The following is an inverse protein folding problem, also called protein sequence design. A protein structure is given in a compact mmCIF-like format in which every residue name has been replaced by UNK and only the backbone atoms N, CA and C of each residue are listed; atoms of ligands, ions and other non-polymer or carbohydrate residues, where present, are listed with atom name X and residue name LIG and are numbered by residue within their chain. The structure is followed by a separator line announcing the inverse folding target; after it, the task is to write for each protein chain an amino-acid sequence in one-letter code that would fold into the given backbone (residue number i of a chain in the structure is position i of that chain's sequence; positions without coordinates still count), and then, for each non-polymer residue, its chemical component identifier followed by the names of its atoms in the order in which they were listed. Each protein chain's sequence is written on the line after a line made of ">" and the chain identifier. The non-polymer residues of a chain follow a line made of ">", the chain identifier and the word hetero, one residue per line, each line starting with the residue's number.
data_IF_507248642560
#
_entry.id   IF_507248642560
#
_cell.length_a   1.000
_cell.length_b   1.000
_cell.length_c   1.000
_cell.angle_alpha   90.00
_cell.angle_beta   90.00
_cell.angle_gamma   90.00
#
_symmetry.space_group_name_H-M   'P 1'
#
loop_
_entity.id
_entity.type
_entity.pdbx_description
1 polymer ?
#
# COMPACT_ATOMS: atom_id res chain seq x y z
N UNK A 1 41.19 21.26 19.16
CA UNK A 1 41.02 20.10 18.81
C UNK A 1 39.42 19.93 18.31
N UNK A 2 38.59 19.86 16.81
CA UNK A 2 37.77 19.52 16.41
C UNK A 2 37.18 19.59 15.28
N UNK A 3 37.76 19.24 14.73
CA UNK A 3 37.52 19.51 12.81
C UNK A 3 36.41 19.30 11.66
N UNK A 4 35.66 19.95 11.87
CA UNK A 4 34.34 19.28 11.53
C UNK A 4 34.21 19.26 9.94
N UNK A 5 34.52 18.34 8.99
CA UNK A 5 34.66 18.04 7.99
C UNK A 5 33.05 18.11 7.22
N UNK A 6 32.44 19.51 6.51
CA UNK A 6 31.71 19.72 5.20
C UNK A 6 31.75 18.39 4.14
N UNK A 7 31.14 17.82 4.28
CA UNK A 7 31.04 16.95 2.65
C UNK A 7 30.06 17.67 2.26
N UNK A 8 30.57 17.83 1.00
CA UNK A 8 29.93 18.63 -0.60
C UNK A 8 29.89 17.66 -0.95
N UNK A 9 27.90 17.60 -1.62
CA UNK A 9 27.18 16.87 -2.50
C UNK A 9 26.61 17.64 -3.91
N UNK A 10 27.82 17.86 -4.95
CA UNK A 10 28.11 17.99 -5.97
C UNK A 10 27.15 16.44 -7.07
N UNK A 11 26.50 16.76 -7.44
CA UNK A 11 25.71 15.97 -8.68
C UNK A 11 24.09 16.92 -9.32
N UNK A 12 24.76 17.33 -10.57
CA UNK A 12 24.78 16.49 -11.72
C UNK A 12 24.22 16.20 -12.65
N UNK A 13 23.47 16.61 -13.43
CA UNK A 13 22.21 16.46 -14.23
C UNK A 13 22.74 15.35 -15.18
N UNK A 14 21.91 14.36 -15.08
CA UNK A 14 22.55 13.39 -16.69
C UNK A 14 20.99 13.39 -17.08
N UNK A 15 20.39 14.19 -18.61
CA UNK A 15 19.51 13.69 -19.05
C UNK A 15 19.94 12.74 -20.13
N UNK A 16 19.01 11.58 -19.60
CA UNK A 16 19.09 10.14 -20.75
C UNK A 16 17.39 10.18 -21.43
N UNK A 17 17.58 10.94 -22.36
CA UNK A 17 16.76 10.44 -23.61
C UNK A 17 16.60 9.50 -24.42
N UNK A 18 15.87 8.76 -24.58
CA UNK A 18 15.64 7.77 -26.11
C UNK A 18 16.24 6.28 -26.05
N UNK A 19 15.01 5.12 -25.34
CA UNK A 19 14.71 4.34 -26.91
C UNK A 19 13.90 3.38 -26.37
N UNK A 20 12.94 3.45 -27.62
CA UNK A 20 12.47 2.45 -27.88
C UNK A 20 12.60 1.25 -28.73
N UNK A 21 12.23 -0.01 -28.01
CA UNK A 21 11.74 -0.82 -29.14
C UNK A 21 10.84 -2.34 -28.32
N UNK A 22 9.62 -2.13 -28.87
CA UNK A 22 9.26 -4.01 -28.63
C UNK A 22 8.72 -4.81 -27.94
N UNK A 23 8.04 -5.21 -27.24
CA UNK A 23 7.27 -6.12 -27.02
C UNK A 23 5.88 -5.93 -27.17
N UNK A 24 5.33 -6.47 -27.90
CA UNK A 24 3.79 -6.92 -28.24
C UNK A 24 3.13 -8.34 -27.58
N UNK A 25 2.64 -7.49 -26.08
CA UNK A 25 1.88 -8.63 -25.02
C UNK A 25 0.41 -8.29 -25.23
N UNK A 26 -0.54 -8.67 -25.87
CA UNK A 26 -1.68 -8.56 -25.82
C UNK A 26 -2.63 -9.05 -24.15
N UNK A 27 -2.91 -7.98 -23.33
CA UNK A 27 -3.88 -8.52 -22.20
C UNK A 27 -5.00 -7.99 -22.72
N UNK A 28 -6.07 -8.91 -23.58
CA UNK A 28 -7.59 -8.87 -23.11
C UNK A 28 -8.16 -8.68 -21.90
N UNK A 29 -8.60 -6.95 -21.83
CA UNK A 29 -9.30 -6.76 -20.53
C UNK A 29 -10.82 -6.90 -20.93
N UNK A 30 -11.23 -6.89 -19.83
CA UNK A 30 -12.98 -7.29 -20.03
C UNK A 30 -13.67 -6.09 -20.50
N UNK A 31 -15.07 -6.53 -20.54
CA UNK A 31 -16.16 -5.51 -20.73
C UNK A 31 -16.52 -4.67 -20.14
N UNK A 32 -16.40 -3.50 -20.66
CA UNK A 32 -17.10 -2.13 -20.28
C UNK A 32 -17.95 -2.24 -19.84
N UNK A 33 -18.57 -2.29 -18.91
CA UNK A 33 -20.03 -2.35 -18.32
C UNK A 33 -20.17 -0.87 -18.31
N UNK A 34 -20.83 0.10 -19.07
CA UNK A 34 -20.86 1.31 -18.41
C UNK A 34 -21.54 1.84 -17.46
N UNK A 35 -20.48 1.72 -16.09
CA UNK A 35 -21.15 2.76 -15.14
C UNK A 35 -21.94 4.04 -15.52
N UNK A 36 -22.81 4.29 -15.66
CA UNK A 36 -23.98 5.30 -15.76
C UNK A 36 -23.73 6.05 -14.60
N UNK A 37 -23.00 7.29 -14.65
CA UNK A 37 -22.31 8.05 -13.44
C UNK A 37 -24.00 8.84 -13.13
N UNK A 38 -24.00 8.16 -11.80
CA UNK A 38 -24.93 9.02 -11.17
C UNK A 38 -25.07 10.06 -10.96
N UNK A 39 -25.40 11.28 -11.55
CA UNK A 39 -25.58 12.63 -11.70
C UNK A 39 -26.63 12.70 -10.49
N UNK A 40 -26.59 13.13 -9.30
CA UNK A 40 -27.26 13.20 -8.54
C UNK A 40 -28.65 14.48 -9.11
N UNK A 41 -28.51 15.11 -10.07
CA UNK A 41 -29.49 16.33 -10.97
C UNK A 41 -30.60 15.47 -11.33
N UNK A 42 -29.89 14.28 -12.23
CA UNK A 42 -31.03 13.33 -12.72
C UNK A 42 -31.87 13.19 -12.45
N UNK A 43 -31.39 11.93 -11.20
CA UNK A 43 -32.04 11.47 -10.13
C UNK A 43 -33.26 12.40 -9.79
N UNK A 44 -32.69 13.82 -9.16
CA UNK A 44 -33.75 14.50 -8.59
C UNK A 44 -34.78 14.79 -9.64
N UNK A 45 -34.38 15.19 -10.75
CA UNK A 45 -35.21 16.09 -11.68
C UNK A 45 -36.45 14.48 -12.70
N UNK A 46 -35.79 13.47 -12.17
CA UNK A 46 -36.83 12.11 -12.43
C UNK A 46 -37.86 12.21 -11.48
N UNK A 47 -37.45 11.78 -9.93
CA UNK A 47 -37.84 12.21 -9.22
C UNK A 47 -39.15 13.35 -8.82
N UNK A 48 -38.94 14.52 -9.08
CA UNK A 48 -39.58 15.66 -8.93
C UNK A 48 -40.65 15.37 -9.69
N UNK A 49 -40.59 14.71 -11.18
CA UNK A 49 -41.28 14.65 -12.19
C UNK A 49 -42.19 13.57 -12.02
N UNK A 50 -42.22 12.70 -11.31
CA UNK A 50 -42.80 11.65 -10.41
C UNK A 50 -44.12 11.78 -9.58
N UNK A 51 -43.12 13.13 -9.21
CA UNK A 51 -44.11 13.08 -7.99
C UNK A 51 -45.19 14.39 -8.27
N UNK A 52 -44.81 15.44 -9.35
CA UNK A 52 -45.42 16.09 -9.98
C UNK A 52 -46.44 15.91 -10.78
N UNK A 53 -46.06 14.61 -11.52
CA UNK A 53 -47.58 13.77 -12.46
C UNK A 53 -48.64 13.17 -11.33
N UNK A 54 -48.02 12.83 -10.12
CA UNK A 54 -48.66 11.80 -9.14
C UNK A 54 -49.61 13.34 -8.35
N UNK A 55 -48.80 14.62 -8.73
CA UNK A 55 -50.17 15.75 -7.77
C UNK A 55 -50.81 16.38 -8.87
N UNK A 56 -50.21 16.46 -10.09
CA UNK A 56 -51.02 16.76 -11.26
C UNK A 56 -51.87 15.99 -12.01
N UNK A 57 -51.90 14.36 -11.84
CA UNK A 57 -53.35 13.54 -12.31
C UNK A 57 -54.19 13.92 -11.44
N UNK A 58 -54.52 15.16 -11.67
CA UNK A 58 -56.37 15.47 -11.43
C UNK A 58 -56.75 14.76 -11.86
N UNK A 59 -58.01 13.63 -10.78
CA UNK A 59 -58.94 12.83 -11.30
C UNK A 59 -60.23 14.09 -10.93
N UNK A 60 -60.34 14.40 -12.51
CA UNK A 60 -61.38 15.18 -12.90
C UNK A 60 -63.08 14.53 -12.85
N UNK A 61 -63.20 13.65 -12.33
CA UNK A 61 -63.74 12.64 -12.19
C UNK A 61 -64.13 11.59 -11.08
N UNK A 62 -64.50 12.12 -9.98
CA UNK A 62 -64.80 11.52 -8.72
C UNK A 62 -66.09 12.30 -7.63
N UNK A 63 -67.01 11.58 -7.71
CA UNK A 63 -68.24 11.74 -6.94
C UNK A 63 -67.45 11.53 -5.30
N UNK A 64 -68.11 12.89 -4.98
CA UNK A 64 -67.84 13.37 -3.46
C UNK A 64 -68.44 12.54 -2.13
N UNK A 65 -68.95 11.40 -2.40
CA UNK A 65 -69.65 10.25 -1.30
C UNK A 65 -68.74 8.84 -1.52
N UNK A 66 -68.05 8.90 -1.81
CA UNK A 66 -67.44 7.49 -1.54
C UNK A 66 -65.82 6.73 -1.75
N UNK A 67 -65.06 6.83 -1.01
CA UNK A 67 -63.47 6.18 -1.14
C UNK A 67 -62.50 7.49 -1.19
N UNK A 68 -62.59 7.79 -3.14
CA UNK A 68 -62.03 9.14 -3.42
C UNK A 68 -61.90 10.05 -2.57
N UNK A 69 -62.81 10.33 -1.54
CA UNK A 69 -62.98 11.37 -0.55
C UNK A 69 -61.93 11.63 0.92
N UNK A 70 -61.73 10.21 1.11
CA UNK A 70 -60.58 10.10 1.65
C UNK A 70 -58.98 9.99 1.10
N UNK A 71 -59.27 9.61 -0.35
CA UNK A 71 -57.97 10.22 -0.60
C UNK A 71 -57.55 11.39 -1.02
N UNK A 72 -58.84 12.13 -1.57
CA UNK A 72 -58.20 13.50 -1.70
C UNK A 72 -57.82 14.09 -0.44
N UNK A 73 -58.42 14.09 0.46
CA UNK A 73 -58.14 14.16 2.56
C UNK A 73 -56.68 13.69 2.73
N UNK A 74 -56.01 12.71 2.13
CA UNK A 74 -54.57 12.49 2.49
C UNK A 74 -53.73 13.03 1.28
N UNK A 75 -54.28 13.44 0.11
CA UNK A 75 -53.52 14.14 -1.02
C UNK A 75 -53.44 15.20 -0.73
N UNK A 76 -54.25 16.57 0.33
CA UNK A 76 -54.05 17.31 0.91
C UNK A 76 -52.77 17.60 2.00
N UNK A 77 -53.05 16.53 3.22
CA UNK A 77 -52.25 16.27 4.00
C UNK A 77 -50.93 16.04 3.60
N UNK A 78 -50.82 15.63 2.58
CA UNK A 78 -49.18 15.16 2.10
C UNK A 78 -49.11 16.53 1.85
N UNK A 79 -49.29 17.60 0.91
CA UNK A 79 -49.35 18.52 0.04
C UNK A 79 -48.99 19.38 0.93
N UNK A 80 -49.92 19.60 1.91
CA UNK A 80 -49.48 20.77 3.16
C UNK A 80 -48.06 20.33 3.77
N UNK A 81 -47.94 19.09 4.14
CA UNK A 81 -46.62 18.62 4.89
C UNK A 81 -45.25 18.99 4.10
N UNK A 82 -45.66 18.95 2.37
CA UNK A 82 -44.51 19.24 1.60
C UNK A 82 -44.37 20.51 1.37
N UNK A 83 -45.65 21.43 1.62
CA UNK A 83 -45.47 22.62 0.87
C UNK A 83 -44.92 23.30 2.34
N UNK A 84 -45.00 22.64 3.99
CA UNK A 84 -44.98 23.24 4.81
C UNK A 84 -42.83 23.45 5.22
N UNK A 85 -42.66 21.97 4.87
CA UNK A 85 -41.00 21.65 4.32
C UNK A 85 -40.67 22.19 3.96
N UNK A 86 -40.90 22.87 2.46
CA UNK A 86 -40.81 23.71 1.76
C UNK A 86 -40.31 25.28 2.31
N UNK A 87 -42.05 25.69 2.71
CA UNK A 87 -41.74 27.22 3.35
C UNK A 87 -40.20 26.97 4.71
N UNK A 88 -40.43 25.89 5.37
CA UNK A 88 -39.09 25.89 6.41
C UNK A 88 -38.05 25.84 6.01
N UNK A 89 -37.32 25.24 4.74
CA UNK A 89 -36.78 24.95 4.09
C UNK A 89 -36.35 26.48 3.32
N UNK A 90 -37.32 27.20 2.49
CA UNK A 90 -37.17 28.49 2.08
C UNK A 90 -37.06 29.80 3.69
N UNK A 91 -37.33 29.72 4.64
CA UNK A 91 -37.27 30.48 5.49
C UNK A 91 -35.76 30.47 6.18
N UNK A 92 -35.15 29.39 6.22
CA UNK A 92 -34.17 28.95 6.41
C UNK A 92 -32.90 29.39 5.26
N UNK A 93 -33.26 29.62 3.82
CA UNK A 93 -32.56 30.17 3.03
C UNK A 93 -32.64 31.82 3.45
N UNK A 94 -33.54 32.16 3.52
CA UNK A 94 -33.68 33.66 3.73
C UNK A 94 -32.93 33.83 4.84
N UNK A 95 -32.46 32.95 5.99
CA UNK A 95 -31.97 33.66 7.67
C UNK A 95 -30.56 33.42 7.05
N UNK A 96 -30.13 32.40 6.08
CA UNK A 96 -28.50 32.07 5.49
C UNK A 96 -28.17 33.49 4.61
N UNK A 97 -29.53 34.19 4.01
CA UNK A 97 -29.04 34.94 2.87
C UNK A 97 -29.25 36.51 3.39
N UNK A 98 -29.05 36.51 5.21
CA UNK A 98 -29.16 37.70 5.79
C UNK A 98 -30.86 38.75 5.28
N UNK A 99 -31.89 38.03 5.07
CA UNK A 99 -32.74 38.55 4.46
C UNK A 99 -33.89 39.27 5.75
N UNK A 100 -33.83 38.39 6.22
CA UNK A 100 -34.75 38.38 7.49
C UNK A 100 -33.99 37.75 8.86
N UNK A 101 -33.57 38.52 9.64
CA UNK A 101 -32.58 38.42 10.91
C UNK A 101 -33.96 37.73 11.92
N UNK A 102 -33.74 36.71 11.99
CA UNK A 102 -34.72 35.47 12.99
C UNK A 102 -33.10 35.32 13.97
N UNK A 103 -33.65 35.87 14.89
CA UNK A 103 -32.50 35.42 16.39
C UNK A 103 -32.75 33.69 17.09
N UNK A 104 -33.95 33.95 16.79
CA UNK A 104 -34.35 32.19 17.12
C UNK A 104 -33.89 31.32 16.26
N UNK A 105 -33.58 31.64 14.76
CA UNK A 105 -32.93 30.64 13.62
C UNK A 105 -31.08 30.55 14.30
N UNK A 106 -30.44 31.52 14.51
CA UNK A 106 -29.17 31.35 15.29
C UNK A 106 -28.81 30.53 16.32
N UNK A 107 -30.10 31.09 17.58
CA UNK A 107 -29.74 30.15 18.64
C UNK A 107 -30.42 28.55 18.05
N UNK A 108 -31.19 28.42 17.38
CA UNK A 108 -31.05 27.11 16.96
C UNK A 108 -30.18 26.35 16.49
N UNK A 109 -29.45 26.80 15.58
CA UNK A 109 -28.45 26.85 14.66
C UNK A 109 -27.07 26.49 15.64
N UNK A 110 -27.50 27.22 16.56
CA UNK A 110 -25.80 27.15 17.46
C UNK A 110 -26.60 25.96 19.03
N UNK A 111 -27.81 25.63 18.79
CA UNK A 111 -27.93 24.35 19.86
C UNK A 111 -27.44 23.19 18.79
N UNK A 112 -28.02 23.09 17.73
CA UNK A 112 -27.64 22.24 16.82
C UNK A 112 -26.08 21.64 16.68
N UNK A 113 -25.59 22.76 17.00
CA UNK A 113 -24.07 22.73 16.48
C UNK A 113 -23.61 22.11 17.56
N UNK A 114 -24.23 22.75 18.88
CA UNK A 114 -23.32 22.29 19.97
C UNK A 114 -23.55 20.46 20.42
N UNK A 115 -25.04 20.19 20.04
CA UNK A 115 -25.35 19.26 20.01
C UNK A 115 -24.31 17.63 18.80
N UNK A 116 -24.38 18.60 17.66
CA UNK A 116 -23.52 17.85 17.05
C UNK A 116 -21.87 17.87 17.36
N UNK A 117 -21.54 18.46 17.96
CA UNK A 117 -20.32 18.47 18.96
C UNK A 117 -19.96 18.15 20.07
N UNK A 118 -21.42 17.26 20.66
CA UNK A 118 -21.49 17.00 21.87
C UNK A 118 -20.87 15.05 21.79
N UNK A 119 -19.94 15.03 22.59
CA UNK A 119 -19.77 13.62 21.99
C UNK A 119 -20.18 12.13 22.85
N UNK A 120 -20.88 12.65 23.83
CA UNK A 120 -22.44 11.52 24.01
C UNK A 120 -22.77 11.70 23.12
N UNK A 121 -23.40 12.48 21.82
CA UNK A 121 -24.86 12.30 20.73
C UNK A 121 -23.67 11.96 19.91
N UNK A 122 -22.31 11.88 19.26
CA UNK A 122 -21.47 11.63 18.53
C UNK A 122 -21.27 9.99 18.79
N UNK A 123 -20.93 9.80 19.95
CA UNK A 123 -20.92 8.10 20.42
C UNK A 123 -22.06 7.74 19.99
N UNK A 124 -23.31 7.83 20.30
CA UNK A 124 -24.49 7.47 19.94
C UNK A 124 -24.79 7.09 18.82
N UNK A 125 -24.62 8.16 17.91
CA UNK A 125 -24.81 8.14 16.23
C UNK A 125 -23.58 6.96 15.59
N UNK A 126 -22.47 6.87 16.10
CA UNK A 126 -21.32 6.11 15.71
C UNK A 126 -21.78 4.78 16.02
N UNK A 127 -22.40 4.34 17.09
CA UNK A 127 -23.20 3.09 17.80
C UNK A 127 -24.06 2.83 16.72
N UNK A 128 -25.33 3.62 16.57
CA UNK A 128 -26.29 3.12 15.58
C UNK A 128 -25.84 2.77 13.97
N UNK A 129 -25.17 3.79 13.82
CA UNK A 129 -24.89 4.02 12.38
C UNK A 129 -23.90 3.19 11.79
N UNK A 130 -23.21 2.41 12.51
CA UNK A 130 -21.69 1.24 12.52
C UNK A 130 -20.46 2.44 11.57
N UNK A 131 -20.96 3.75 11.41
CA UNK A 131 -19.96 4.53 10.40
C UNK A 131 -19.20 5.71 11.67
N UNK A 132 -17.89 5.38 11.87
CA UNK A 132 -16.97 6.50 12.57
C UNK A 132 -16.87 7.80 12.15
N UNK A 133 -17.30 8.68 13.10
CA UNK A 133 -17.17 10.10 12.61
C UNK A 133 -16.07 10.63 12.78
N UNK A 134 -14.76 11.02 11.49
CA UNK A 134 -13.66 11.84 11.86
C UNK A 134 -13.65 12.89 11.60
N UNK A 135 -13.26 13.92 12.65
CA UNK A 135 -13.41 15.37 12.36
C UNK A 135 -12.56 16.02 11.33
N UNK A 136 -12.85 17.13 10.34
CA UNK A 136 -11.89 17.38 9.25
C UNK A 136 -10.41 17.18 9.08
N UNK A 137 -10.49 17.41 10.41
CA UNK A 137 -8.85 17.78 10.92
C UNK A 137 -8.04 16.20 10.51
N UNK A 138 -8.47 15.25 11.30
CA UNK A 138 -8.14 13.85 11.10
C UNK A 138 -8.46 13.49 9.63
N UNK A 139 -9.33 13.95 9.44
CA UNK A 139 -9.58 13.21 7.82
C UNK A 139 -8.31 13.82 6.92
N UNK A 140 -7.99 14.70 6.99
CA UNK A 140 -7.04 15.76 6.51
C UNK A 140 -5.51 15.40 6.40
N UNK A 141 -5.05 14.94 7.99
CA UNK A 141 -4.17 14.00 8.13
C UNK A 141 -4.03 12.54 7.89
N UNK A 142 -4.94 12.13 8.01
CA UNK A 142 -4.78 10.40 7.38
C UNK A 142 -5.25 10.66 5.40
N UNK A 143 -5.59 11.17 4.98
CA UNK A 143 -5.51 11.53 3.59
C UNK A 143 -4.16 11.68 3.34
N UNK A 144 -3.09 12.72 4.04
CA UNK A 144 -1.80 12.99 3.81
C UNK A 144 -0.96 11.86 4.01
N UNK A 145 -1.41 10.77 5.19
CA UNK A 145 -0.85 9.77 5.63
C UNK A 145 -0.94 8.64 4.27
N UNK A 146 -2.28 8.48 4.14
CA UNK A 146 -2.47 7.67 2.65
C UNK A 146 -1.60 7.94 1.76
N UNK A 147 -1.11 9.23 1.13
CA UNK A 147 -0.38 9.71 -0.10
C UNK A 147 0.47 9.54 -0.16
N UNK A 148 1.21 9.32 1.26
CA UNK A 148 2.74 9.25 1.54
C UNK A 148 3.02 8.01 1.82
N UNK A 149 1.52 6.58 1.87
CA UNK A 149 1.89 5.47 2.17
C UNK A 149 2.69 5.42 0.24
N UNK A 150 2.14 5.63 -0.92
CA UNK A 150 2.14 5.23 -2.07
C UNK A 150 4.03 5.29 -2.02
N UNK A 151 4.19 6.50 -1.58
CA UNK A 151 5.56 7.01 -2.04
C UNK A 151 6.31 5.95 -1.50
N UNK A 152 6.14 5.67 -0.13
CA UNK A 152 7.23 4.74 0.56
C UNK A 152 7.07 3.26 0.04
N UNK A 153 6.09 2.93 -0.86
CA UNK A 153 5.71 1.69 -1.08
C UNK A 153 6.62 1.64 -2.52
N UNK A 154 6.61 2.51 -3.12
CA UNK A 154 7.34 2.86 -4.41
C UNK A 154 8.82 2.70 -4.31
N UNK A 155 9.41 4.01 -3.15
CA UNK A 155 10.93 3.37 -2.93
C UNK A 155 11.29 2.17 -1.81
N UNK A 156 10.09 1.38 -1.32
CA UNK A 156 10.70 -0.45 -1.28
C UNK A 156 10.76 -0.66 -2.04
N UNK A 157 9.85 -0.79 -3.13
CA UNK A 157 10.04 -1.83 -4.49
C UNK A 157 11.51 -1.64 -5.28
N UNK A 158 11.70 -0.25 -5.51
CA UNK A 158 12.77 -0.06 -5.95
C UNK A 158 13.72 -0.27 -5.21
N UNK A 159 13.66 -0.40 -3.97
CA UNK A 159 14.99 -1.17 -2.77
C UNK A 159 15.09 -2.32 -3.22
N UNK A 160 13.53 -3.38 -3.14
CA UNK A 160 13.79 -4.66 -3.33
C UNK A 160 14.18 -5.02 -4.87
N UNK A 161 13.98 -4.45 -5.42
CA UNK A 161 14.47 -4.72 -7.18
C UNK A 161 15.97 -4.61 -6.97
N UNK A 162 16.46 -3.45 -6.49
CA UNK A 162 17.99 -3.52 -6.23
C UNK A 162 18.42 -4.76 -5.42
N UNK A 163 18.02 -5.11 -4.42
CA UNK A 163 18.83 -6.30 -3.70
C UNK A 163 18.62 -7.62 -4.62
N UNK A 164 17.19 -7.85 -5.36
CA UNK A 164 16.94 -8.95 -6.10
C UNK A 164 18.45 -8.96 -6.87
N UNK A 165 18.76 -7.42 -8.04
CA UNK A 165 19.78 -7.81 -9.08
C UNK A 165 20.75 -8.17 -7.98
N UNK A 166 21.47 -7.32 -6.92
CA UNK A 166 22.53 -7.59 -5.98
C UNK A 166 22.53 -9.34 -5.63
N UNK A 167 21.42 -9.65 -5.39
CA UNK A 167 21.55 -11.25 -4.86
C UNK A 167 21.65 -12.27 -6.33
N UNK A 168 20.98 -11.93 -7.45
CA UNK A 168 21.73 -12.67 -8.90
C UNK A 168 22.76 -12.38 -9.37
N UNK A 169 23.44 -11.34 -9.06
CA UNK A 169 24.88 -11.07 -9.42
C UNK A 169 25.98 -12.05 -8.37
N UNK A 170 25.81 -11.94 -6.91
CA UNK A 170 26.29 -13.06 -6.12
C UNK A 170 26.04 -14.25 -6.09
N UNK A 171 24.73 -15.02 -6.68
CA UNK A 171 24.80 -15.94 -6.52
C UNK A 171 25.67 -16.33 -8.15
N UNK A 172 25.51 -15.92 -9.30
CA UNK A 172 26.31 -15.86 -10.56
C UNK A 172 27.45 -16.56 -10.07
N UNK A 173 28.21 -15.27 -9.21
CA UNK A 173 29.73 -15.22 -9.03
C UNK A 173 29.54 -16.57 -7.83
N UNK A 174 29.20 -16.81 -6.93
CA UNK A 174 29.06 -17.96 -6.14
C UNK A 174 29.10 -19.40 -7.10
N UNK A 175 28.35 -19.69 -8.15
CA UNK A 175 28.23 -20.71 -9.16
C UNK A 175 29.89 -20.63 -10.40
N UNK A 176 30.41 -19.68 -10.54
CA UNK A 176 31.60 -19.32 -11.08
C UNK A 176 32.72 -20.11 -10.16
N UNK A 177 32.66 -19.63 -8.87
CA UNK A 177 33.30 -19.86 -7.75
C UNK A 177 33.63 -21.47 -7.54
N UNK A 178 32.30 -22.09 -7.83
CA UNK A 178 31.88 -23.95 -7.50
C UNK A 178 32.38 -24.46 -8.53
N UNK A 179 32.16 -23.83 -9.75
CA UNK A 179 32.95 -24.61 -10.82
C UNK A 179 34.42 -24.62 -10.64
N UNK A 180 34.87 -23.60 -11.00
CA UNK A 180 36.52 -23.34 -10.77
C UNK A 180 37.03 -24.47 -9.55
N UNK A 181 36.24 -24.32 -8.11
CA UNK A 181 36.45 -25.07 -7.02
C UNK A 181 36.27 -26.25 -7.63
N UNK A 182 35.54 -26.59 -8.14
CA UNK A 182 35.38 -28.63 -8.52
C UNK A 182 36.37 -28.28 -9.59
N UNK A 183 36.83 -27.83 -10.55
CA UNK A 183 38.29 -28.33 -11.45
C UNK A 183 38.75 -28.24 -10.39
N UNK A 184 39.49 -27.17 -9.57
CA UNK A 184 40.57 -27.19 -8.98
C UNK A 184 40.60 -29.03 -7.78
N UNK A 185 39.32 -29.04 -7.82
CA UNK A 185 39.49 -30.24 -6.58
C UNK A 185 39.39 -31.77 -7.61
N UNK A 186 39.05 -32.09 -8.52
CA UNK A 186 39.09 -33.09 -9.57
C UNK A 186 40.75 -32.89 -10.49
N UNK A 187 41.59 -31.93 -10.06
CA UNK A 187 42.92 -31.84 -10.50
C UNK A 187 43.63 -33.30 -10.32
N UNK A 188 44.14 -34.05 -10.92
CA UNK A 188 45.00 -34.94 -10.72
C UNK A 188 46.30 -34.21 -9.88
N UNK A 189 47.06 -33.55 -10.56
CA UNK A 189 48.02 -32.63 -10.44
C UNK A 189 48.54 -32.53 -9.44
N UNK A 190 46.89 -31.97 -8.47
CA UNK A 190 47.06 -31.48 -7.29
C UNK A 190 46.99 -32.50 -5.57
N UNK A 191 46.91 -33.36 -6.18
CA UNK A 191 46.22 -34.42 -5.09
C UNK A 191 45.57 -34.44 -4.24
N UNK A 192 44.49 -33.82 -4.44
CA UNK A 192 43.79 -33.51 -3.52
C UNK A 192 42.48 -34.28 -3.14
N UNK A 193 42.31 -34.89 -4.03
CA UNK A 193 41.57 -36.07 -3.97
C UNK A 193 41.89 -37.10 -2.68
N UNK A 194 43.58 -37.57 -2.43
CA UNK A 194 43.90 -37.98 -1.76
C UNK A 194 44.04 -37.43 -0.32
N UNK A 195 43.85 -35.96 0.11
CA UNK A 195 43.79 -35.55 1.10
C UNK A 195 42.88 -36.25 2.29
N UNK A 196 43.19 -36.97 3.24
CA UNK A 196 42.25 -37.14 4.43
C UNK A 196 42.84 -36.42 5.28
N UNK A 197 41.52 -35.37 6.23
CA UNK A 197 42.25 -34.42 6.93
C UNK A 197 42.09 -35.01 8.36
N UNK A 198 41.50 -36.40 8.87
CA UNK A 198 41.50 -37.34 9.77
C UNK A 198 42.96 -37.86 9.78
N UNK A 199 43.56 -37.57 9.00
CA UNK A 199 44.93 -38.40 8.64
C UNK A 199 45.89 -38.18 9.69
N UNK A 200 46.60 -39.54 10.14
CA UNK A 200 47.75 -38.87 11.14
C UNK A 200 49.06 -38.32 10.27
N UNK A 201 49.17 -37.07 10.75
CA UNK A 201 50.79 -35.90 10.08
C UNK A 201 51.87 -36.16 10.98
N UNK A 202 52.88 -36.99 10.85
CA UNK A 202 54.06 -37.38 11.88
C UNK A 202 53.49 -38.17 12.95
N UNK A 203 52.39 -38.46 12.85
CA UNK A 203 52.64 -39.58 14.46
C UNK A 203 51.56 -39.00 15.12
N UNK A 204 51.38 -37.62 15.60
CA UNK A 204 51.05 -37.67 16.80
C UNK A 204 49.71 -36.27 15.97
N UNK A 205 49.78 -35.75 14.85
CA UNK A 205 48.78 -34.40 14.59
C UNK A 205 48.10 -34.85 13.61
N UNK A 206 46.76 -34.40 13.39
CA UNK A 206 46.06 -34.89 12.58
C UNK A 206 46.31 -33.76 10.78
N UNK A 207 46.02 -33.97 9.98
CA UNK A 207 46.11 -33.47 8.72
C UNK A 207 45.38 -31.78 8.60
N UNK A 208 44.34 -31.71 9.31
CA UNK A 208 43.50 -30.84 9.68
C UNK A 208 44.14 -29.77 10.44
N UNK A 209 44.71 -30.40 11.60
CA UNK A 209 45.37 -29.63 12.69
C UNK A 209 46.65 -29.21 12.28
N UNK A 210 47.52 -30.08 11.24
CA UNK A 210 48.99 -29.46 10.52
C UNK A 210 48.38 -28.08 9.55
N UNK A 211 46.89 -28.31 8.38
CA UNK A 211 46.49 -27.22 7.72
C UNK A 211 46.01 -26.31 8.40
N UNK A 212 45.32 -26.12 9.78
CA UNK A 212 45.10 -24.65 10.66
C UNK A 212 46.36 -24.28 11.71
N UNK A 213 47.38 -24.74 11.44
CA UNK A 213 48.76 -24.72 12.01
C UNK A 213 49.10 -23.78 11.01
N UNK A 214 49.27 -23.76 9.54
CA UNK A 214 50.05 -23.72 8.34
C UNK A 214 48.92 -22.41 8.34
N UNK A 215 48.04 -22.10 8.09
CA UNK A 215 46.64 -21.09 7.96
C UNK A 215 47.13 -19.97 9.15
N UNK A 216 47.26 -20.45 10.34
CA UNK A 216 47.30 -19.79 11.36
C UNK A 216 49.03 -19.00 11.58
N UNK A 217 49.75 -19.72 11.15
CA UNK A 217 51.46 -19.07 11.53
C UNK A 217 51.79 -18.33 10.52
N UNK A 218 51.09 -19.27 8.76
CA UNK A 218 51.82 -18.10 8.27
C UNK A 218 51.01 -17.47 6.78
N UNK A 219 49.58 -17.58 7.32
CA UNK A 219 48.35 -16.46 6.52
C UNK A 219 47.64 -17.12 4.86
N UNK A 220 48.29 -18.40 5.26
CA UNK A 220 48.16 -19.49 4.11
C UNK A 220 47.04 -19.69 3.74
N UNK A 221 46.53 -19.51 2.60
CA UNK A 221 45.45 -19.97 2.09
C UNK A 221 44.46 -22.04 2.12
N UNK A 222 43.66 -21.90 2.70
CA UNK A 222 43.07 -23.30 2.67
C UNK A 222 43.93 -24.28 1.94
N UNK A 223 43.70 -24.20 0.50
CA UNK A 223 44.16 -24.56 -0.28
C UNK A 223 45.67 -25.05 -0.72
N UNK A 224 45.92 -23.84 -0.31
CA UNK A 224 47.88 -24.07 -0.40
C UNK A 224 48.34 -24.79 0.74
N UNK A 225 47.83 -24.55 2.32
CA UNK A 225 48.35 -24.89 3.10
C UNK A 225 47.75 -26.72 3.20
N UNK A 226 46.75 -27.07 2.95
CA UNK A 226 46.53 -28.36 2.14
C UNK A 226 47.58 -29.38 1.05
N UNK A 227 47.65 -28.68 0.15
CA UNK A 227 48.64 -29.03 -0.56
C UNK A 227 49.84 -28.94 -0.24
N UNK A 228 50.97 -27.80 0.91
CA UNK A 228 51.89 -27.97 1.19
C UNK A 228 52.09 -29.19 2.41
N UNK A 229 50.73 -29.68 3.34
CA UNK A 229 50.68 -30.65 4.36
C UNK A 229 50.68 -32.00 3.30
N UNK A 230 50.49 -31.87 2.62
CA UNK A 230 50.50 -33.08 1.44
C UNK A 230 52.19 -33.27 0.83
N UNK A 231 53.03 -32.17 0.72
CA UNK A 231 54.43 -32.36 0.13
C UNK A 231 54.64 -32.79 1.35
N UNK A 232 54.96 -32.28 2.44
CA UNK A 232 56.16 -32.53 3.60
C UNK A 232 55.36 -33.72 4.64
N UNK A 233 54.14 -34.44 4.47
CA UNK A 233 53.88 -35.08 5.25
C UNK A 233 54.08 -36.78 4.19
N UNK A 234 55.18 -37.25 4.90
CA UNK A 234 55.07 -38.81 5.41
C UNK A 234 54.07 -39.22 5.61
N UNK A 235 52.91 -39.50 5.24
CA UNK A 235 52.10 -40.53 4.99
C UNK A 235 52.33 -41.49 5.83
N UNK A 236 52.48 -42.14 6.84
CA UNK A 236 52.58 -43.54 6.98
C UNK A 236 51.34 -43.94 6.70
N UNK A 237 51.63 -44.90 5.58
CA UNK A 237 50.61 -45.50 5.18
C UNK A 237 49.94 -46.18 6.47
N UNK A 238 49.14 -46.18 6.37
CA UNK A 238 48.28 -47.11 7.21
C UNK A 238 47.44 -48.16 6.30
N UNK A 239 48.44 -48.96 5.41
CA UNK A 239 48.17 -50.30 5.28
C UNK A 239 47.73 -50.91 6.87
N UNK A 240 46.25 -50.91 6.42
CA UNK A 240 45.75 -51.83 7.18
C UNK A 240 45.43 -53.09 5.89
#
# INVERSE_FOLDING_TARGET
>A
MSSLRQVKKDGKDEDVESQSLLAQGKPSSPAKVGGGGHNPVFLAKVVARKVFDIIMADDDDADLMTVAGIVTLLKDIILGVILGVLTISFLILLDHRNIVHFQSAHNFRNAAFQLMNDPETIASLEEDSEMKFVTLQEYESKMKEIDGVQEKIKNSQETLEKRNKEAEEKQKEIEEIKDEHKKLMENPLLGLANYNGGGRWSGKLSCDQRVSYLQDTYNTRPLIAKIDAMKHGKRLSTDI
#
